data_IF_659239488043
#
_entry.id   IF_659239488043
#
_cell.length_a   1.000
_cell.length_b   1.000
_cell.length_c   1.000
_cell.angle_alpha   90.00
_cell.angle_beta   90.00
_cell.angle_gamma   90.00
#
_symmetry.space_group_name_H-M   'P 1'
#
loop_
_entity.id
_entity.type
_entity.pdbx_description
1 polymer ?
#
# COMPACT_ATOMS: atom_id res chain seq x y z
N UNK A 1 -12.37 -11.13 -21.94
CA UNK A 1 -12.49 -11.64 -20.51
C UNK A 1 -13.94 -11.69 -20.54
N UNK A 2 -15.32 -12.82 -20.18
CA UNK A 2 -16.58 -11.89 -19.77
C UNK A 2 -17.10 -12.12 -18.82
N UNK A 3 -16.30 -12.13 -17.58
CA UNK A 3 -16.74 -12.28 -16.11
C UNK A 3 -16.49 -11.01 -15.32
N UNK A 4 -17.39 -10.42 -14.61
CA UNK A 4 -16.95 -9.31 -13.83
C UNK A 4 -15.84 -9.22 -12.42
N UNK A 5 -14.83 -7.94 -12.69
CA UNK A 5 -14.03 -7.71 -11.83
C UNK A 5 -14.40 -7.12 -10.57
N UNK A 6 -14.66 -7.64 -9.27
CA UNK A 6 -14.77 -6.91 -8.08
C UNK A 6 -13.18 -6.31 -8.05
N UNK A 7 -13.31 -4.85 -7.27
CA UNK A 7 -12.45 -4.12 -6.39
C UNK A 7 -12.68 -3.56 -5.84
N UNK A 8 -12.27 -4.29 -4.33
CA UNK A 8 -12.43 -3.94 -2.72
C UNK A 8 -11.59 -2.36 -2.47
N UNK A 9 -12.23 -1.86 -1.47
CA UNK A 9 -11.33 -0.51 -1.00
C UNK A 9 -11.44 0.33 -2.43
N UNK A 10 -12.77 0.09 -3.24
CA UNK A 10 -12.43 0.98 -4.31
C UNK A 10 -12.18 2.97 -4.06
N UNK A 11 -12.59 3.19 -3.48
CA UNK A 11 -12.54 4.57 -3.28
C UNK A 11 -11.05 5.04 -2.51
N UNK A 12 -10.12 4.38 -2.36
CA UNK A 12 -9.16 4.72 -2.11
C UNK A 12 -7.59 4.72 -3.16
N UNK A 13 -6.55 5.31 -2.78
CA UNK A 13 -6.23 5.49 -3.67
C UNK A 13 -5.41 4.82 -4.73
N UNK A 14 -5.41 3.19 -3.95
CA UNK A 14 -4.68 2.02 -4.57
C UNK A 14 -6.07 1.40 -5.67
N UNK A 15 -7.70 1.64 -4.89
CA UNK A 15 -8.21 1.16 -5.65
C UNK A 15 -8.84 2.17 -6.38
N UNK A 16 -8.70 3.22 -6.60
CA UNK A 16 -9.02 4.18 -7.99
C UNK A 16 -7.76 3.90 -8.92
N UNK A 17 -6.75 4.11 -8.66
CA UNK A 17 -5.74 3.82 -9.56
C UNK A 17 -6.06 2.61 -10.33
N UNK A 18 -6.26 1.82 -9.39
CA UNK A 18 -6.52 0.50 -10.49
C UNK A 18 -7.75 0.10 -11.22
N UNK A 19 -9.11 1.23 -10.45
CA UNK A 19 -9.93 0.93 -11.36
C UNK A 19 -10.00 1.68 -12.39
N UNK A 20 -9.11 3.40 -12.72
CA UNK A 20 -8.89 4.46 -13.70
C UNK A 20 -7.90 3.73 -14.83
N UNK A 21 -6.93 2.58 -14.23
CA UNK A 21 -5.61 1.59 -15.46
C UNK A 21 -7.04 0.86 -16.41
N UNK A 22 -8.28 0.13 -15.19
CA UNK A 22 -8.89 -1.03 -15.94
C UNK A 22 -9.87 -0.24 -16.77
N UNK A 23 -10.23 1.05 -16.89
CA UNK A 23 -11.72 1.87 -17.39
C UNK A 23 -10.54 2.35 -18.63
N UNK A 24 -9.62 3.10 -18.74
CA UNK A 24 -8.54 2.71 -19.78
C UNK A 24 -8.01 1.80 -21.14
N UNK A 25 -8.46 0.15 -20.19
CA UNK A 25 -8.40 -1.12 -20.92
C UNK A 25 -9.87 -1.00 -21.69
N UNK A 26 -10.96 -0.49 -21.35
CA UNK A 26 -12.16 -0.35 -21.94
C UNK A 26 -13.13 -1.67 -20.87
N UNK A 27 -12.71 -2.01 -19.80
CA UNK A 27 -13.35 -2.26 -18.93
C UNK A 27 -14.40 -2.26 -17.97
N UNK A 28 -15.05 -0.73 -18.58
CA UNK A 28 -15.88 -0.07 -17.18
C UNK A 28 -17.03 -0.98 -16.54
N UNK A 29 -17.48 -1.42 -17.83
CA UNK A 29 -19.05 -2.03 -17.77
C UNK A 29 -18.73 -3.91 -16.98
N UNK A 30 -17.06 -4.07 -16.43
CA UNK A 30 -17.46 -5.59 -16.40
C UNK A 30 -16.58 -5.52 -14.77
N UNK A 31 -16.52 -3.95 -14.23
CA UNK A 31 -16.12 -3.36 -12.89
C UNK A 31 -17.53 -3.79 -12.24
N UNK A 32 -16.80 -3.75 -11.01
CA UNK A 32 -17.78 -4.08 -9.30
C UNK A 32 -16.53 -3.08 -8.52
N UNK A 33 -17.35 -2.16 -8.32
CA UNK A 33 -16.28 -1.14 -7.42
C UNK A 33 -16.93 -1.52 -5.70
N UNK A 34 -16.19 -1.52 -4.53
CA UNK A 34 -17.04 -2.36 -3.58
C UNK A 34 -16.37 -0.90 -2.61
N UNK A 35 -17.28 -0.59 -1.76
CA UNK A 35 -17.13 0.73 -0.79
C UNK A 35 -17.71 1.08 0.27
N UNK A 36 -17.31 1.59 1.80
CA UNK A 36 -18.28 1.79 2.53
C UNK A 36 -18.73 3.01 2.48
N UNK A 37 -18.55 3.89 1.37
CA UNK A 37 -18.82 5.29 0.89
C UNK A 37 -19.06 5.44 -1.02
N UNK A 38 -20.26 4.64 -1.59
CA UNK A 38 -20.41 4.66 -2.68
C UNK A 38 -20.17 5.97 -3.58
N UNK A 39 -20.64 6.78 -2.77
CA UNK A 39 -21.40 8.32 -3.31
C UNK A 39 -19.44 8.75 -3.61
N UNK A 40 -18.34 8.60 -3.11
CA UNK A 40 -17.14 9.09 -3.12
C UNK A 40 -16.56 8.14 -4.61
N UNK A 41 -17.65 7.29 -5.35
CA UNK A 41 -17.67 6.56 -6.74
C UNK A 41 -18.20 7.35 -7.80
N UNK A 42 -19.35 8.24 -7.47
CA UNK A 42 -20.09 8.39 -8.41
C UNK A 42 -19.86 8.79 -10.43
N UNK A 43 -18.51 9.29 -9.71
CA UNK A 43 -17.84 9.55 -11.35
C UNK A 43 -17.58 8.06 -11.94
N UNK A 44 -16.77 7.36 -11.36
CA UNK A 44 -17.04 5.75 -11.81
C UNK A 44 -18.41 5.61 -12.60
N UNK A 45 -19.79 5.52 -11.55
CA UNK A 45 -21.16 5.45 -11.99
C UNK A 45 -20.91 5.78 -13.58
N UNK A 46 -21.11 6.96 -13.62
CA UNK A 46 -20.81 7.50 -14.83
C UNK A 46 -20.24 7.42 -15.92
N UNK A 47 -19.08 6.44 -15.57
CA UNK A 47 -18.45 6.23 -16.52
C UNK A 47 -18.71 4.51 -17.39
N UNK A 48 -19.30 3.93 -16.38
CA UNK A 48 -20.33 2.59 -16.60
C UNK A 48 -20.19 1.07 -15.47
N UNK A 49 -18.84 2.03 -14.86
CA UNK A 49 -18.60 1.02 -13.34
C UNK A 49 -19.93 0.69 -12.19
N UNK A 50 -20.16 -0.65 -12.31
CA UNK A 50 -21.31 -0.97 -11.13
C UNK A 50 -20.73 -0.40 -9.92
N UNK A 51 -21.38 0.21 -8.59
CA UNK A 51 -20.65 0.44 -7.41
C UNK A 51 -21.74 -0.16 -6.62
N UNK A 52 -21.20 -0.73 -5.42
CA UNK A 52 -22.16 -1.41 -4.17
C UNK A 52 -21.18 -0.93 -3.03
N UNK A 53 -22.38 -0.71 -2.23
CA UNK A 53 -22.03 -0.94 -0.72
C UNK A 53 -21.04 -1.95 -0.66
N UNK A 54 -20.09 -2.28 0.69
CA UNK A 54 -19.64 -2.95 1.36
C UNK A 54 -18.76 -2.85 2.67
N UNK A 55 -18.37 -3.13 3.09
CA UNK A 55 -18.10 -2.75 4.93
C UNK A 55 -17.49 -4.22 5.40
N UNK A 56 -15.97 -4.54 5.41
CA UNK A 56 -15.15 -5.22 5.86
C UNK A 56 -15.60 -5.55 6.99
N UNK A 57 -16.20 -4.01 8.61
CA UNK A 57 -16.86 -4.26 9.31
C UNK A 57 -17.93 -5.01 9.75
N UNK A 58 -18.84 -5.08 8.41
CA UNK A 58 -19.66 -5.35 8.66
C UNK A 58 -20.32 -6.80 7.12
N UNK A 59 -19.92 -7.98 7.69
CA UNK A 59 -19.68 -9.49 6.92
C UNK A 59 -21.01 -9.41 6.00
N UNK A 60 -22.19 -9.33 6.79
CA UNK A 60 -22.95 -9.03 6.14
C UNK A 60 -23.22 -8.82 5.13
N UNK A 61 -22.81 -7.56 4.58
CA UNK A 61 -23.03 -6.72 3.74
C UNK A 61 -22.38 -7.26 2.34
N UNK A 62 -21.20 -8.04 2.38
CA UNK A 62 -20.01 -8.81 1.65
C UNK A 62 -20.32 -9.41 0.72
N UNK A 63 -21.83 -10.93 1.07
CA UNK A 63 -22.02 -11.71 -0.21
C UNK A 63 -23.04 -10.98 -1.44
N UNK A 64 -23.64 -10.31 -0.90
CA UNK A 64 -24.07 -9.32 -2.00
C UNK A 64 -23.22 -8.54 -2.75
N UNK A 65 -22.38 -7.88 -1.90
CA UNK A 65 -21.24 -6.80 -2.92
C UNK A 65 -20.32 -7.82 -3.97
N UNK A 66 -20.33 -8.96 -3.71
CA UNK A 66 -19.05 -9.75 -4.70
C UNK A 66 -20.16 -10.31 -5.48
N UNK A 67 -21.37 -10.50 -5.56
CA UNK A 67 -22.41 -11.50 -6.41
C UNK A 67 -22.09 -10.90 -7.99
N UNK A 68 -21.59 -12.55 -8.47
CA UNK A 68 -21.53 -12.16 -9.93
C UNK A 68 -20.08 -12.12 -10.37
N UNK A 69 -19.56 -12.12 -9.31
CA UNK A 69 -17.75 -11.91 -10.07
C UNK A 69 -17.04 -12.69 -9.91
N UNK A 70 -16.03 -12.77 -11.17
CA UNK A 70 -15.41 -14.23 -11.59
C UNK A 70 -14.18 -14.08 -11.22
N UNK A 71 -13.67 -12.62 -11.37
CA UNK A 71 -12.01 -12.03 -10.53
C UNK A 71 -12.37 -10.75 -9.36
N UNK A 72 -11.61 -11.00 -8.11
CA UNK A 72 -11.76 -10.43 -6.98
C UNK A 72 -10.19 -10.01 -7.05
N UNK A 73 -9.81 -8.21 -7.00
CA UNK A 73 -8.76 -7.77 -6.37
C UNK A 73 -9.26 -7.72 -4.58
N UNK A 74 -8.72 -8.65 -4.12
CA UNK A 74 -8.83 -7.56 -2.19
C UNK A 74 -7.95 -6.99 -2.11
N UNK A 75 -8.02 -5.29 -1.85
CA UNK A 75 -6.93 -4.38 -1.93
C UNK A 75 -7.26 -4.21 0.29
N UNK A 76 -5.77 -4.78 0.43
CA UNK A 76 -5.73 -4.66 2.14
C UNK A 76 -6.12 -3.26 2.90
N UNK A 77 -7.12 -4.04 4.47
CA UNK A 77 -7.40 -2.59 4.73
C UNK A 77 -6.09 -1.66 5.48
N UNK A 78 -6.48 -0.84 5.94
CA UNK A 78 -5.51 -0.04 6.36
C UNK A 78 -5.23 -0.31 8.31
N UNK A 79 -6.01 -1.27 8.95
CA UNK A 79 -5.98 -0.66 10.24
C UNK A 79 -5.69 -2.48 10.69
N UNK A 80 -4.14 -2.66 11.06
CA UNK A 80 -3.41 -3.75 11.04
C UNK A 80 -4.42 -3.81 12.67
N UNK A 81 -4.23 -5.52 12.78
CA UNK A 81 -4.44 -6.33 13.50
C UNK A 81 -5.82 -6.82 13.44
N UNK A 82 -6.82 -5.76 12.67
CA UNK A 82 -8.35 -6.25 12.60
C UNK A 82 -8.20 -6.76 10.81
N UNK A 83 -7.35 -6.52 10.45
CA UNK A 83 -7.19 -7.70 8.95
C UNK A 83 -7.66 -8.91 8.50
N UNK A 84 -6.98 -9.82 9.55
CA UNK A 84 -7.51 -11.28 9.71
C UNK A 84 -8.97 -11.43 9.34
N UNK A 85 -9.45 -10.59 10.33
CA UNK A 85 -10.86 -11.02 10.30
C UNK A 85 -12.09 -10.23 9.11
N UNK A 86 -11.59 -9.23 9.04
CA UNK A 86 -11.97 -8.51 8.13
C UNK A 86 -11.73 -9.20 6.13
N UNK A 87 -10.79 -9.40 6.54
CA UNK A 87 -10.22 -10.20 5.20
C UNK A 87 -11.06 -11.40 4.95
N UNK A 88 -10.42 -12.00 5.92
CA UNK A 88 -11.34 -13.72 5.78
C UNK A 88 -12.85 -13.39 5.36
N UNK A 89 -13.52 -12.59 6.06
CA UNK A 89 -14.77 -12.54 5.72
C UNK A 89 -14.83 -12.08 4.03
N UNK A 90 -14.00 -11.13 3.49
CA UNK A 90 -14.43 -11.06 1.97
C UNK A 90 -14.04 -12.07 1.35
N UNK A 91 -13.25 -12.92 1.39
CA UNK A 91 -12.34 -14.17 1.02
C UNK A 91 -13.22 -15.40 1.21
N UNK A 92 -14.47 -15.98 2.27
CA UNK A 92 -15.23 -16.46 2.47
C UNK A 92 -16.95 -16.25 1.59
N UNK A 93 -16.96 -14.57 1.69
CA UNK A 93 -17.76 -14.38 0.42
C UNK A 93 -17.53 -14.48 -0.75
N UNK A 94 -16.17 -14.22 -0.94
CA UNK A 94 -16.18 -14.53 -2.80
C UNK A 94 -15.87 -16.18 -3.20
N UNK A 95 -15.36 -16.81 -2.00
CA UNK A 95 -15.69 -18.02 -2.26
C UNK A 95 -17.04 -18.70 -2.46
N UNK A 96 -17.75 -18.47 -2.11
CA UNK A 96 -19.37 -18.78 -1.78
C UNK A 96 -20.00 -18.19 -2.90
N UNK A 97 -19.98 -16.84 -3.47
CA UNK A 97 -20.34 -16.41 -4.61
C UNK A 97 -19.97 -16.88 -5.69
N UNK A 98 -18.83 -17.92 -5.87
CA UNK A 98 -18.18 -18.42 -7.22
C UNK A 98 -16.85 -17.75 -7.96
N UNK A 99 -16.56 -16.83 -7.12
CA UNK A 99 -15.35 -15.99 -7.94
C UNK A 99 -13.90 -17.12 -7.66
N UNK A 100 -13.75 -17.44 -8.86
CA UNK A 100 -13.04 -18.08 -9.54
C UNK A 100 -10.80 -17.82 -9.24
N UNK A 101 -11.12 -16.50 -9.06
CA UNK A 101 -9.28 -15.91 -8.98
C UNK A 101 -9.56 -15.19 -8.22
N UNK A 102 -8.83 -14.99 -6.89
CA UNK A 102 -8.86 -13.83 -6.16
C UNK A 102 -7.01 -13.23 -6.01
N UNK A 103 -6.98 -11.90 -6.00
CA UNK A 103 -5.44 -11.49 -6.19
C UNK A 103 -5.73 -10.42 -4.81
N UNK A 104 -4.46 -10.72 -4.27
CA UNK A 104 -4.54 -9.81 -2.58
C UNK A 104 -3.23 -9.04 -2.75
N UNK A 105 -3.69 -7.73 -2.00
CA UNK A 105 -2.21 -6.56 -1.83
C UNK A 105 -1.67 -7.14 -0.34
N UNK A 106 -1.02 -7.93 -0.47
CA UNK A 106 0.28 -8.60 0.22
C UNK A 106 1.64 -7.57 0.65
N UNK A 107 2.24 -7.96 1.70
CA UNK A 107 3.32 -7.43 1.92
C UNK A 107 4.58 -8.43 1.22
N UNK A 108 5.94 -7.54 1.50
CA UNK A 108 7.36 -8.17 1.46
C UNK A 108 7.83 -9.19 2.73
N UNK A 109 9.02 -9.81 3.00
CA UNK A 109 9.33 -10.15 4.23
C UNK A 109 8.63 -11.37 4.81
N UNK A 110 7.26 -11.80 4.88
CA UNK A 110 6.09 -11.73 5.92
C UNK A 110 6.36 -13.38 5.66
N UNK A 111 7.21 -14.04 5.37
CA UNK A 111 7.63 -15.99 5.24
C UNK A 111 8.56 -16.20 6.71
N UNK A 112 9.67 -14.90 7.13
CA UNK A 112 10.30 -15.06 7.78
C UNK A 112 9.90 -15.16 9.33
N UNK A 113 9.28 -15.92 9.94
CA UNK A 113 8.89 -15.83 11.09
C UNK A 113 9.05 -15.23 12.92
N UNK A 114 10.80 -14.68 12.15
CA UNK A 114 11.40 -13.63 13.24
C UNK A 114 11.14 -12.30 12.79
N UNK A 115 11.08 -11.47 11.49
CA UNK A 115 10.35 -10.89 10.92
C UNK A 115 9.07 -9.67 12.17
N UNK A 116 9.91 -8.56 12.69
CA UNK A 116 9.30 -7.91 13.50
C UNK A 116 7.92 -7.00 13.48
N UNK A 117 7.86 -6.97 12.30
CA UNK A 117 7.05 -6.13 11.73
C UNK A 117 5.99 -6.83 12.19
N UNK A 118 4.61 -5.54 12.57
CA UNK A 118 3.07 -5.58 13.32
C UNK A 118 2.43 -6.67 12.02
N UNK A 119 2.49 -5.45 10.84
CA UNK A 119 1.66 -5.94 9.76
C UNK A 119 1.94 -7.22 9.07
N UNK A 120 3.16 -7.67 9.50
CA UNK A 120 3.34 -9.83 8.65
C UNK A 120 2.46 -10.38 9.01
N UNK A 121 2.15 -10.70 10.31
CA UNK A 121 0.35 -11.30 11.17
C UNK A 121 -0.36 -11.26 10.17
N UNK A 122 -0.96 -10.37 9.63
CA UNK A 122 -1.86 -9.99 9.57
C UNK A 122 -2.22 -9.91 7.49
N UNK A 123 -0.90 -10.47 6.93
CA UNK A 123 -0.95 -10.51 5.64
C UNK A 123 -0.59 -12.26 5.82
N UNK A 124 0.25 -12.72 6.65
CA UNK A 124 0.38 -14.11 6.47
C UNK A 124 -0.58 -14.92 6.16
N UNK A 125 -1.36 -14.09 7.30
CA UNK A 125 -2.91 -14.99 7.83
C UNK A 125 -3.67 -14.84 6.37
N UNK A 126 -4.11 -14.13 5.87
CA UNK A 126 -4.87 -13.89 4.73
C UNK A 126 -4.35 -14.86 3.65
N UNK A 127 -2.89 -14.36 3.52
CA UNK A 127 -2.86 -15.65 2.22
C UNK A 127 -2.69 -16.74 2.91
N UNK A 128 -2.93 -17.37 4.16
CA UNK A 128 -3.19 -18.79 3.85
C UNK A 128 -4.53 -18.93 4.19
N UNK A 129 -5.76 -17.73 4.52
CA UNK A 129 -6.83 -18.02 4.39
C UNK A 129 -7.04 -18.14 2.62
N UNK A 130 -7.03 -17.16 1.81
CA UNK A 130 -6.74 -17.13 0.36
C UNK A 130 -6.74 -18.27 -0.34
N UNK A 131 -5.12 -19.23 0.20
CA UNK A 131 -4.94 -20.33 -0.26
C UNK A 131 -5.81 -21.45 0.06
N UNK A 132 -6.67 -21.32 1.30
CA UNK A 132 -7.47 -22.32 1.95
C UNK A 132 -8.78 -22.30 0.93
N UNK A 133 -8.94 -21.48 0.29
CA UNK A 133 -10.47 -21.08 -0.12
C UNK A 133 -10.92 -21.66 -1.25
N UNK A 134 -9.76 -22.34 -1.86
CA UNK A 134 -10.45 -23.51 -3.19
C UNK A 134 -10.18 -22.88 -4.58
N UNK A 135 -10.08 -21.28 -4.26
CA UNK A 135 -9.93 -19.92 -5.62
C UNK A 135 -8.99 -20.18 -5.88
N UNK A 136 -8.47 -19.64 -7.63
CA UNK A 136 -7.16 -19.72 -7.61
C UNK A 136 -7.11 -18.04 -6.97
N UNK A 137 -5.28 -18.29 -6.54
CA UNK A 137 -5.30 -16.82 -6.03
C UNK A 137 -3.46 -16.34 -6.33
N UNK A 138 -3.57 -15.03 -6.01
CA UNK A 138 -2.82 -14.66 -6.80
C UNK A 138 -1.85 -13.61 -5.38
N UNK A 139 -0.73 -13.38 -4.75
CA UNK A 139 -0.26 -12.64 -3.95
C UNK A 139 0.79 -11.96 -4.84
N UNK A 140 0.59 -10.17 -4.38
CA UNK A 140 1.04 -9.44 -4.55
C UNK A 140 1.67 -8.62 -3.49
N UNK A 141 2.69 -9.16 -2.99
CA UNK A 141 3.75 -8.56 -1.90
C UNK A 141 4.09 -7.50 -2.44
N UNK A 142 3.83 -6.47 -2.05
CA UNK A 142 3.99 -4.77 -1.82
C UNK A 142 5.55 -4.53 -1.28
N UNK A 143 6.37 -4.33 -1.44
CA UNK A 143 6.92 -3.13 -0.85
C UNK A 143 6.78 -2.08 -0.02
N UNK A 144 7.35 -1.08 1.00
CA UNK A 144 7.09 -0.49 1.28
C UNK A 144 6.95 0.68 0.42
N UNK A 145 6.12 2.10 0.25
CA UNK A 145 5.52 2.51 -1.05
C UNK A 145 6.20 3.43 -0.97
N UNK A 146 6.56 3.85 -1.36
CA UNK A 146 8.07 5.31 -1.44
C UNK A 146 7.11 6.76 -1.92
N UNK A 147 5.64 6.73 -2.09
CA UNK A 147 5.05 7.74 -2.13
C UNK A 147 4.65 8.13 -0.64
N UNK A 148 4.39 7.20 0.00
CA UNK A 148 4.37 7.15 1.75
C UNK A 148 5.45 8.00 2.82
N UNK A 149 6.60 7.69 1.98
CA UNK A 149 8.01 8.46 2.30
C UNK A 149 8.38 9.60 2.15
N UNK A 150 8.16 9.48 0.55
CA UNK A 150 8.60 11.26 -0.25
C UNK A 150 7.59 12.06 -0.32
N UNK A 151 6.01 11.75 -0.58
CA UNK A 151 4.70 12.62 -1.07
C UNK A 151 4.33 13.19 0.38
N UNK A 152 4.32 12.33 1.10
CA UNK A 152 3.52 12.18 2.22
C UNK A 152 4.55 12.55 3.67
N UNK A 153 5.86 12.21 4.00
CA UNK A 153 6.61 12.39 5.05
C UNK A 153 7.13 13.71 4.55
N UNK A 154 8.26 13.59 3.21
CA UNK A 154 8.99 14.79 2.77
C UNK A 154 8.96 15.93 2.82
N UNK A 155 7.66 16.72 2.73
CA UNK A 155 7.36 18.10 3.03
C UNK A 155 7.73 18.30 4.57
N UNK A 156 7.63 17.47 5.32
CA UNK A 156 7.76 18.04 6.55
C UNK A 156 9.35 18.00 7.13
N UNK A 157 10.06 16.98 6.19
CA UNK A 157 11.37 16.38 6.21
C UNK A 157 12.40 17.52 5.63
N UNK A 158 11.42 18.12 4.75
CA UNK A 158 12.37 18.94 4.03
C UNK A 158 12.15 20.88 4.63
N UNK A 159 11.07 20.79 5.62
CA UNK A 159 10.71 21.64 6.02
C UNK A 159 11.56 22.32 7.54
N UNK A 160 11.98 20.60 8.40
CA UNK A 160 13.15 20.35 9.29
C UNK A 160 14.38 20.10 8.92
N UNK A 161 14.63 20.18 7.89
CA UNK A 161 15.92 19.34 7.67
C UNK A 161 16.52 18.31 7.65
N UNK A 162 15.45 17.29 8.46
CA UNK A 162 16.09 16.48 9.67
C UNK A 162 14.80 15.21 9.42
N UNK A 163 15.92 13.89 8.83
CA UNK A 163 14.81 12.77 8.98
C UNK A 163 15.24 11.45 10.22
N UNK A 164 14.40 11.61 11.00
CA UNK A 164 14.38 10.72 12.31
C UNK A 164 13.72 9.56 11.64
N UNK A 165 14.21 8.13 11.95
CA UNK A 165 13.67 7.23 11.62
C UNK A 165 14.96 5.84 12.79
N UNK A 166 14.00 4.75 12.85
CA UNK A 166 14.74 3.74 13.73
C UNK A 166 14.90 2.37 12.36
N UNK A 167 15.10 2.75 11.46
CA UNK A 167 15.30 1.85 10.51
C UNK A 167 16.88 1.41 10.16
N UNK A 168 18.07 2.01 10.98
CA UNK A 168 19.29 2.65 10.94
C UNK A 168 20.07 2.69 9.65
N UNK A 169 21.21 1.32 9.23
CA UNK A 169 21.88 1.22 8.12
C UNK A 169 20.89 -0.03 7.36
N UNK A 170 19.64 -0.20 7.55
CA UNK A 170 18.83 -1.40 7.16
C UNK A 170 18.35 -0.35 5.45
N UNK A 171 18.23 -1.51 4.62
CA UNK A 171 17.93 -1.43 3.32
C UNK A 171 16.47 -1.88 3.06
N UNK A 172 16.08 -1.49 2.06
CA UNK A 172 14.49 -1.84 1.74
C UNK A 172 14.63 -1.35 0.08
N UNK A 173 13.84 -2.00 -1.21
CA UNK A 173 14.03 -0.82 -2.15
C UNK A 173 12.29 -0.56 -1.91
N UNK A 174 12.42 0.54 -1.88
CA UNK A 174 10.66 1.18 -1.58
C UNK A 174 10.28 1.09 -3.12
N UNK A 175 8.89 0.92 -3.53
CA UNK A 175 8.27 1.10 -4.84
C UNK A 175 7.52 1.75 -5.01
N UNK A 176 7.09 1.94 -6.10
CA UNK A 176 5.89 3.17 -6.12
C UNK A 176 4.61 2.47 -6.24
N UNK A 177 3.70 3.12 -5.57
CA UNK A 177 2.68 2.71 -5.35
C UNK A 177 1.37 2.00 -6.97
N UNK A 178 1.72 3.51 -8.09
CA UNK A 178 1.49 2.83 -9.19
C UNK A 178 2.08 1.78 -10.25
N UNK A 179 3.22 1.06 -9.52
CA UNK A 179 4.27 0.30 -9.69
C UNK A 179 2.88 -1.20 -9.30
N UNK A 180 2.74 -1.21 -8.28
CA UNK A 180 2.08 -1.78 -7.66
C UNK A 180 0.73 -1.61 -8.32
N UNK A 181 0.09 -0.91 -8.76
CA UNK A 181 -1.27 -1.42 -9.14
C UNK A 181 -0.97 -1.45 -10.71
N UNK A 182 0.37 -1.02 -11.44
CA UNK A 182 0.03 -1.53 -12.77
C UNK A 182 -0.05 -3.39 -12.76
N UNK A 183 0.78 -3.83 -12.14
CA UNK A 183 1.16 -4.87 -11.35
C UNK A 183 -0.11 -6.02 -11.30
N UNK A 184 -0.56 -5.28 -10.38
CA UNK A 184 -2.32 -5.61 -10.18
C UNK A 184 -3.23 -5.92 -11.53
N UNK A 185 -3.31 -5.27 -12.03
CA UNK A 185 -4.00 -4.95 -13.44
C UNK A 185 -3.82 -5.76 -14.34
N UNK A 186 -2.45 -5.80 -14.48
CA UNK A 186 -1.76 -6.58 -15.30
C UNK A 186 -2.05 -8.19 -15.05
N UNK A 187 -1.73 -9.36 -13.94
CA UNK A 187 -2.31 -9.90 -13.41
C UNK A 187 -3.55 -10.09 -13.64
N UNK A 188 -4.49 -8.96 -12.98
CA UNK A 188 -6.15 -9.20 -13.57
C UNK A 188 -6.65 -9.64 -14.54
N UNK A 189 -5.41 -9.16 -15.84
CA UNK A 189 -6.10 -9.03 -17.67
C UNK A 189 -4.95 -9.76 -18.34
N UNK A 190 -4.21 -10.37 -18.11
CA UNK A 190 -3.50 -11.29 -18.42
C UNK A 190 -3.62 -13.15 -17.77
N UNK A 191 -3.18 -14.14 -18.76
CA UNK A 191 -3.40 -15.33 -17.61
C UNK A 191 -1.83 -15.68 -17.29
N UNK A 192 -2.37 -16.89 -16.90
CA UNK A 192 -1.07 -17.40 -15.99
C UNK A 192 -0.75 -17.05 -14.85
N UNK A 193 -0.99 -16.06 -13.78
CA UNK A 193 -1.19 -16.07 -12.66
C UNK A 193 -1.19 -16.60 -11.74
N UNK A 194 -2.06 -17.40 -11.68
CA UNK A 194 -2.91 -18.26 -11.31
C UNK A 194 -1.90 -19.46 -9.70
N UNK A 195 -2.41 -19.37 -8.63
CA UNK A 195 -1.55 -19.60 -7.49
C UNK A 195 0.17 -19.49 -7.65
N UNK A 196 0.51 -17.94 -7.60
CA UNK A 196 1.60 -17.33 -7.39
C UNK A 196 2.06 -16.25 -6.74
N UNK A 197 3.11 -15.88 -6.22
CA UNK A 197 4.08 -14.78 -5.19
C UNK A 197 4.31 -13.67 -6.38
N UNK A 198 4.41 -12.97 -5.71
CA UNK A 198 5.18 -11.54 -6.78
C UNK A 198 5.29 -10.91 -5.69
N UNK A 199 6.79 -10.49 -5.53
CA UNK A 199 7.26 -9.40 -4.72
C UNK A 199 7.92 -8.21 -5.96
N UNK A 200 6.60 -7.50 -5.44
CA UNK A 200 6.80 -5.67 -6.33
C UNK A 200 7.56 -5.02 -5.41
N UNK A 201 8.76 -5.04 -5.73
CA UNK A 201 9.45 -3.93 -4.81
C UNK A 201 10.17 -2.80 -6.10
N UNK A 202 10.82 -1.45 -5.85
CA UNK A 202 11.37 -0.90 -6.50
C UNK A 202 12.83 -1.48 -7.23
N UNK A 203 13.61 -0.66 -8.01
CA UNK A 203 14.65 -1.24 -8.58
C UNK A 203 16.00 -0.97 -7.64
N UNK A 204 15.96 -0.42 -6.73
CA UNK A 204 16.89 -0.24 -5.92
C UNK A 204 16.84 -0.35 -4.51
N UNK A 205 18.27 -1.39 -3.74
CA UNK A 205 18.17 -1.40 -2.23
C UNK A 205 18.61 0.36 -1.98
N UNK A 206 18.16 1.17 -0.84
CA UNK A 206 18.67 1.79 -0.52
C UNK A 206 18.38 1.99 1.17
N UNK A 207 19.03 2.66 1.70
CA UNK A 207 18.83 3.50 3.63
C UNK A 207 18.58 4.61 3.40
N UNK A 208 17.70 4.97 4.28
CA UNK A 208 17.28 6.31 4.87
C UNK A 208 17.95 7.60 4.08
N UNK A 209 19.29 6.69 4.85
CA UNK A 209 20.40 8.14 4.74
C UNK A 209 20.85 8.33 3.21
N UNK A 210 20.93 6.83 2.36
CA UNK A 210 20.91 7.64 0.60
C UNK A 210 19.67 8.27 0.01
N UNK A 211 18.22 7.54 0.66
CA UNK A 211 17.75 8.71 0.17
C UNK A 211 17.49 10.45 0.68
N UNK A 212 17.82 10.49 1.76
CA UNK A 212 17.79 11.60 2.47
C UNK A 212 18.82 12.74 1.40
N UNK A 213 20.36 11.94 1.05
CA UNK A 213 21.15 12.78 0.43
C UNK A 213 20.48 13.13 -1.03
N UNK A 214 19.42 12.07 -1.91
CA UNK A 214 18.73 12.07 -2.78
C UNK A 214 17.93 13.36 -2.80
N UNK A 215 17.62 13.59 -1.90
CA UNK A 215 16.15 14.49 -2.15
C UNK A 215 17.24 15.48 -1.65
N UNK A 216 18.35 16.17 -0.89
CA UNK A 216 18.99 17.08 -0.94
C UNK A 216 19.33 17.61 -2.51
N UNK A 217 20.49 16.47 -2.77
CA UNK A 217 21.02 16.75 -3.98
C UNK A 217 19.67 17.32 -5.33
N UNK A 218 18.48 16.47 -5.12
CA UNK A 218 17.40 17.14 -6.44
C UNK A 218 17.18 18.12 -6.26
N UNK A 219 16.48 18.13 -4.38
CA UNK A 219 15.95 19.80 -4.54
C UNK A 219 16.72 21.07 -3.92
N UNK A 220 17.94 20.56 -3.42
CA UNK A 220 18.40 21.85 -3.21
C UNK A 220 18.74 22.18 -2.02
N UNK A 221 17.63 21.11 -0.89
CA UNK A 221 17.29 21.52 0.40
C UNK A 221 17.64 20.47 1.26
N UNK A 222 19.07 21.34 2.06
CA UNK A 222 19.49 19.84 3.60
C UNK A 222 18.77 19.22 3.95
N UNK A 223 18.80 17.76 3.85
CA UNK A 223 18.25 17.03 4.71
C UNK A 223 19.33 16.17 5.29
N UNK A 224 19.14 15.70 6.61
CA UNK A 224 19.93 14.76 7.38
C UNK A 224 18.80 13.96 7.93
N UNK A 225 19.44 12.60 7.64
CA UNK A 225 19.27 11.44 8.20
C UNK A 225 19.42 11.71 9.89
N UNK A 226 18.94 11.07 10.49
CA UNK A 226 19.33 11.08 12.13
C UNK A 226 19.36 9.65 12.53
N UNK A 227 19.31 8.53 12.83
CA UNK A 227 19.05 7.33 12.84
C UNK A 227 18.58 7.27 14.60
N UNK A 228 17.67 6.90 14.83
CA UNK A 228 17.11 7.13 16.36
C UNK A 228 17.04 5.68 16.85
N UNK A 229 16.89 5.14 18.02
CA UNK A 229 16.63 3.84 18.22
C UNK A 229 14.97 3.65 18.68
N UNK A 230 14.51 2.42 18.91
CA UNK A 230 12.74 2.13 18.94
C UNK A 230 12.19 3.34 20.15
N UNK A 231 13.07 3.26 21.12
CA UNK A 231 12.19 4.00 22.49
C UNK A 231 12.05 5.64 22.17
N UNK A 232 13.13 6.10 21.35
CA UNK A 232 13.76 7.61 20.41
C UNK A 232 11.86 7.72 19.60
N UNK A 233 12.27 6.80 18.63
CA UNK A 233 11.13 6.83 17.84
C UNK A 233 9.75 6.85 18.29
N UNK A 234 9.91 5.81 19.45
CA UNK A 234 7.82 5.98 19.98
C UNK A 234 7.94 7.65 20.64
N UNK A 235 8.74 8.03 21.43
CA UNK A 235 8.21 9.41 21.78
C UNK A 235 8.22 10.35 20.96
N UNK A 236 9.04 10.46 19.75
CA UNK A 236 8.65 11.42 18.50
C UNK A 236 7.30 11.01 18.00
N UNK A 237 6.44 9.62 18.08
CA UNK A 237 5.23 9.82 17.78
C UNK A 237 3.95 9.98 18.93
N UNK A 238 4.93 9.94 20.02
CA UNK A 238 4.05 10.27 21.00
C UNK A 238 4.03 11.69 21.04
N UNK A 239 4.94 12.57 20.75
CA UNK A 239 4.56 13.98 20.99
C UNK A 239 4.17 14.47 19.72
N UNK A 240 3.65 13.57 18.65
CA UNK A 240 2.66 13.73 17.94
C UNK A 240 1.42 13.29 17.44
N UNK A 241 1.23 12.72 18.84
CA UNK A 241 -0.43 12.63 19.40
C UNK A 241 -0.19 11.53 18.41
N UNK A 242 0.12 10.18 17.50
CA UNK A 242 0.00 8.95 17.10
C UNK A 242 -0.54 8.01 17.89
N UNK A 243 -1.65 7.46 17.84
CA UNK A 243 -1.97 6.19 18.94
C UNK A 243 -1.28 4.98 18.71
N UNK A 244 -0.52 4.48 19.95
CA UNK A 244 0.19 3.02 19.88
C UNK A 244 -0.45 1.77 19.27
N UNK A 245 -2.03 2.04 19.53
CA UNK A 245 -2.94 0.86 18.23
C UNK A 245 -4.11 1.83 17.37
N UNK A 246 -4.23 0.86 16.58
CA UNK A 246 -4.85 1.52 15.53
C UNK A 246 -6.43 2.19 16.31
N UNK A 247 -6.75 3.38 16.28
CA UNK A 247 -7.87 3.80 16.35
C UNK A 247 -9.19 3.94 15.02
N UNK A 248 -10.55 3.60 15.21
CA UNK A 248 -11.37 3.31 14.52
C UNK A 248 -11.31 4.85 13.27
N UNK A 249 -11.23 4.54 12.20
CA UNK A 249 -10.87 5.47 11.74
C UNK A 249 -10.04 6.94 11.69
N UNK A 250 -9.50 7.10 12.69
CA UNK A 250 -8.41 8.17 12.72
C UNK A 250 -7.70 8.24 12.31
N UNK A 251 -7.28 9.66 11.30
CA UNK A 251 -5.72 10.09 11.06
C UNK A 251 -5.36 11.00 12.24
N UNK A 252 -4.40 10.91 12.58
CA UNK A 252 -3.51 11.64 13.09
C UNK A 252 -2.44 12.39 12.17
N UNK A 253 -3.03 14.09 12.25
CA UNK A 253 -1.95 14.30 10.77
C UNK A 253 -1.99 13.97 9.99
N UNK A 254 -3.20 13.47 9.10
CA UNK A 254 -3.14 12.68 7.88
C UNK A 254 -2.29 11.21 8.14
N UNK A 255 -1.65 10.68 8.45
CA UNK A 255 -1.23 10.05 9.27
C UNK A 255 -2.19 8.72 9.38
N UNK A 256 -2.43 7.15 8.48
CA UNK A 256 -3.87 6.59 9.15
C UNK A 256 -2.98 5.25 9.97
N UNK A 257 -1.72 5.45 10.16
CA UNK A 257 -1.04 3.95 10.78
C UNK A 257 -0.96 4.59 12.11
N UNK A 258 -1.14 3.61 13.14
CA UNK A 258 0.12 3.87 14.71
C UNK A 258 1.34 3.07 14.44
N UNK A 259 2.29 3.79 15.69
CA UNK A 259 3.23 3.84 16.19
C UNK A 259 4.01 2.92 15.91
N UNK A 260 3.26 1.81 17.22
CA UNK A 260 3.95 -0.20 16.80
C UNK A 260 3.72 -0.52 15.68
N UNK A 261 2.88 -0.08 14.59
CA UNK A 261 3.63 -0.50 13.23
C UNK A 261 4.23 0.00 12.89
N UNK A 262 4.72 1.61 12.57
CA UNK A 262 5.70 2.42 12.27
C UNK A 262 7.14 1.60 13.01
N UNK A 263 6.96 1.87 14.05
CA UNK A 263 8.35 1.54 14.95
C UNK A 263 8.63 0.07 14.55
N UNK A 264 7.84 -0.68 14.68
CA UNK A 264 7.95 -2.59 14.27
C UNK A 264 8.47 -2.86 12.64
N UNK A 265 8.06 -2.10 11.99
CA UNK A 265 8.18 -2.11 10.67
C UNK A 265 9.65 -1.20 10.64
N UNK A 266 10.36 -0.28 10.98
CA UNK A 266 11.34 0.42 11.17
C UNK A 266 12.84 -0.76 11.61
N UNK A 267 12.13 -1.47 12.70
CA UNK A 267 13.23 -2.38 13.36
C UNK A 267 13.03 -3.51 12.09
N UNK A 268 12.40 -4.02 11.38
CA UNK A 268 12.89 -4.94 10.32
C UNK A 268 13.31 -4.39 9.32
N UNK A 269 13.42 -3.18 8.61
CA UNK A 269 14.52 -3.01 8.08
C UNK A 269 15.60 -2.59 8.42
N UNK A 270 15.50 -2.37 9.76
CA UNK A 270 17.08 -1.99 10.57
C UNK A 270 17.77 -3.63 10.47
N UNK A 271 16.73 -4.52 10.62
CA UNK A 271 17.06 -6.12 11.21
C UNK A 271 17.31 -6.81 9.49
N UNK A 272 16.95 -6.29 8.05
CA UNK A 272 17.10 -7.11 7.21
C UNK A 272 16.02 -7.72 6.97
N UNK A 273 15.23 -8.00 7.03
CA UNK A 273 13.76 -8.87 6.92
C UNK A 273 12.97 -7.96 5.51
N UNK A 274 13.38 -6.85 5.19
CA UNK A 274 12.81 -5.91 3.80
C UNK A 274 13.48 -6.24 2.87
N UNK A 275 14.84 -6.42 3.16
CA UNK A 275 16.28 -6.35 2.16
C UNK A 275 15.77 -7.61 0.77
N UNK A 276 15.12 -6.79 -0.21
CA UNK A 276 14.74 -7.88 -1.44
C UNK A 276 14.23 -7.13 -2.52
N UNK A 277 14.80 -7.27 -3.19
CA UNK A 277 14.82 -6.60 -4.58
C UNK A 277 14.67 -7.83 -5.54
N UNK A 278 13.35 -7.50 -6.32
CA UNK A 278 13.14 -8.18 -7.50
C UNK A 278 12.48 -7.89 -8.69
N UNK A 279 12.93 -8.30 -10.02
CA UNK A 279 12.40 -7.96 -11.09
C UNK A 279 10.89 -7.98 -11.51
N UNK A 280 9.97 -8.32 -10.49
CA UNK A 280 8.80 -8.92 -11.09
C UNK A 280 7.89 -7.41 -11.55
N UNK A 281 7.89 -6.37 -11.03
CA UNK A 281 7.25 -5.69 -12.17
C UNK A 281 7.79 -5.58 -13.44
N UNK A 282 9.04 -5.69 -13.59
CA UNK A 282 9.47 -5.64 -15.35
C UNK A 282 8.30 -7.13 -15.48
N UNK A 283 8.73 -8.24 -14.58
CA UNK A 283 7.82 -9.53 -15.28
C UNK A 283 6.24 -9.30 -16.19
N UNK A 284 5.91 -8.54 -15.02
CA UNK A 284 4.27 -8.41 -14.80
C UNK A 284 3.84 -7.22 -16.00
N UNK A 285 4.67 -6.30 -15.74
CA UNK A 285 4.27 -4.73 -16.91
C UNK A 285 5.00 -5.03 -18.07
N UNK A 286 6.11 -5.52 -18.13
CA UNK A 286 6.84 -5.31 -19.24
C UNK A 286 8.00 -4.11 -19.36
N UNK A 287 7.83 -3.63 -18.60
CA UNK A 287 9.34 -2.65 -17.78
C UNK A 287 9.52 -2.03 -16.63
N UNK A 288 10.65 -1.91 -16.36
CA UNK A 288 11.09 -2.04 -15.18
C UNK A 288 10.88 -0.51 -14.14
N UNK A 289 10.92 -1.20 -12.87
CA UNK A 289 10.11 -0.63 -11.86
C UNK A 289 10.72 1.32 -11.90
N UNK A 290 9.65 1.58 -11.37
CA UNK A 290 10.44 3.47 -11.66
C UNK A 290 11.21 3.57 -9.96
N UNK A 291 12.39 4.42 -10.32
CA UNK A 291 13.24 4.98 -8.75
C UNK A 291 12.87 5.79 -7.87
N UNK A 292 12.92 5.69 -6.94
CA UNK A 292 12.97 6.81 -6.15
C UNK A 292 13.33 8.02 -6.31
N UNK A 293 14.44 7.98 -7.14
CA UNK A 293 15.36 9.28 -7.54
C UNK A 293 13.93 9.92 -8.08
N UNK A 294 13.46 9.48 -9.37
CA UNK A 294 12.60 9.86 -10.32
C UNK A 294 10.95 10.30 -9.84
N UNK A 295 10.83 9.67 -8.34
CA UNK A 295 9.34 10.11 -8.02
C UNK A 295 9.99 11.65 -7.06
N UNK A 296 11.22 11.59 -6.73
CA UNK A 296 11.38 13.09 -6.17
C UNK A 296 11.85 13.97 -7.23
N UNK A 297 12.63 13.61 -8.77
CA UNK A 297 12.66 14.04 -9.78
C UNK A 297 11.14 15.23 -10.24
N UNK A 298 10.23 14.24 -10.41
CA UNK A 298 9.08 14.26 -10.83
C UNK A 298 8.38 15.57 -9.66
N UNK A 299 8.39 15.43 -8.64
CA UNK A 299 7.55 16.17 -7.53
C UNK A 299 8.44 16.90 -6.87
N UNK A 300 9.55 17.15 -7.44
CA UNK A 300 10.86 18.44 -6.89
C UNK A 300 9.65 19.62 -6.41
N UNK A 301 8.93 20.48 -7.43
CA UNK A 301 8.77 21.74 -7.75
C UNK A 301 7.36 21.57 -6.34
N UNK A 302 6.56 20.74 -6.03
CA UNK A 302 5.65 20.92 -5.55
C UNK A 302 6.06 20.58 -3.65
N UNK A 303 7.17 19.49 -3.58
CA UNK A 303 7.74 18.91 -2.22
C UNK A 303 8.43 20.39 -2.26
N UNK A 304 9.29 20.89 -2.63
CA UNK A 304 10.38 22.43 -2.28
C UNK A 304 8.70 23.11 -1.60
N UNK A 305 7.77 23.94 -2.72
CA UNK A 305 6.61 24.27 -2.35
C UNK A 305 5.63 24.11 -0.84
N UNK A 306 5.33 22.57 -0.59
CA UNK A 306 5.40 22.22 0.26
C UNK A 306 5.73 22.56 1.81
N UNK A 307 7.21 22.29 1.47
CA UNK A 307 8.54 22.63 2.64
C UNK A 307 8.00 24.27 2.94
N UNK A 308 8.70 25.49 1.92
CA UNK A 308 8.80 27.04 2.57
C UNK A 308 6.99 27.05 3.01
N UNK A 309 5.64 26.42 2.44
CA UNK A 309 4.67 26.62 3.37
C UNK A 309 4.81 26.26 5.00
N UNK A 310 5.61 24.63 5.13
CA UNK A 310 5.85 24.35 6.69
C UNK A 310 6.48 25.23 7.20
N UNK A 311 7.82 25.64 6.92
CA UNK A 311 8.28 26.26 7.37
C UNK A 311 7.99 28.40 7.69
N UNK A 312 7.21 28.42 7.19
CA UNK A 312 6.40 29.66 7.10
C UNK A 312 5.33 29.77 7.96
N UNK A 313 4.65 28.32 8.87
CA UNK A 313 3.76 27.89 9.44
C UNK A 313 4.63 27.57 11.13
N UNK A 314 5.89 27.70 11.10
CA UNK A 314 6.57 27.39 12.30
C UNK A 314 6.51 28.38 13.13
N UNK A 315 5.92 28.56 14.55
CA UNK A 315 6.26 30.00 14.84
C UNK A 315 7.47 29.91 15.57
N UNK A 316 7.87 31.37 15.49
CA UNK A 316 9.56 31.75 15.89
C UNK A 316 9.89 31.41 17.37
#
# INVERSE_FOLDING_TARGET
MSGKIVITGASGQYGRAATDRLIEKGLADQLILISRSPDKLADRTAQGCEVRYGDYDKPETLAAAVQGAEKMLLISGTRVGARVVQHKAAIDAAAAAGVRHILYTSFIGIDDPNNPAEVRHDHIETEKAMRASGMAWTALRDAHYADAMILMAGPNVLATGKWFSNAGDGREAMVWRDDCVDCAVAAMTTPGHENKVYNITGPELQTFGEVAALITQITGCPVEHIPVDDAEQYAIFDSMGIPRRPVDDQYVSGIPWNSDDMVTFGRAIREGYLELRTDDVQTLTGRPARSVRQMIEENRAMLVEAARGAAAAQPA
#
